data_IF_824249015525
#
_entry.id   IF_824249015525
#
_cell.length_a   1.000
_cell.length_b   1.000
_cell.length_c   1.000
_cell.angle_alpha   90.00
_cell.angle_beta   90.00
_cell.angle_gamma   90.00
#
_symmetry.space_group_name_H-M   'P 1'
#
loop_
_entity.id
_entity.type
_entity.pdbx_description
1 polymer ?
#
# COMPACT_ATOMS: atom_id res chain seq x y z
N UNK A 1 4.32 5.31 -33.13
CA UNK A 1 3.27 5.31 -31.67
C UNK A 1 4.06 5.57 -30.89
N UNK A 2 3.77 6.64 -30.09
CA UNK A 2 4.55 7.04 -28.94
C UNK A 2 4.30 6.00 -27.75
N UNK A 3 5.01 5.79 -26.46
CA UNK A 3 4.83 5.00 -25.60
C UNK A 3 3.82 6.00 -24.69
N UNK A 4 2.85 7.33 -24.82
CA UNK A 4 2.24 7.70 -24.09
C UNK A 4 0.56 7.57 -25.22
N UNK A 5 0.92 7.48 -26.43
CA UNK A 5 -0.22 7.55 -27.06
C UNK A 5 -0.80 5.94 -26.72
N UNK A 6 0.14 5.10 -26.83
CA UNK A 6 -0.18 3.67 -26.72
C UNK A 6 -0.48 3.35 -25.25
N UNK A 7 -0.13 3.98 -24.32
CA UNK A 7 -1.05 4.36 -23.20
C UNK A 7 -2.30 4.54 -23.30
N UNK A 8 -2.18 5.59 -23.24
CA UNK A 8 -3.76 6.45 -23.43
C UNK A 8 -4.70 5.42 -24.83
N UNK A 9 -4.55 5.22 -25.49
CA UNK A 9 -5.12 4.15 -26.34
C UNK A 9 -5.57 2.92 -25.39
N UNK A 10 -4.77 2.28 -24.61
CA UNK A 10 -5.28 0.75 -24.22
C UNK A 10 -6.41 1.28 -22.73
N UNK A 11 -6.14 2.47 -22.14
CA UNK A 11 -6.68 3.04 -21.20
C UNK A 11 -8.37 3.35 -21.81
N UNK A 12 -8.64 3.63 -22.97
CA UNK A 12 -9.50 3.75 -23.92
C UNK A 12 -10.00 2.94 -24.23
N UNK A 13 -9.30 1.58 -24.56
CA UNK A 13 -9.63 0.61 -25.41
C UNK A 13 -11.08 -0.16 -23.65
N UNK A 14 -10.12 0.10 -22.40
CA UNK A 14 -10.58 -0.45 -21.84
C UNK A 14 -11.29 0.22 -20.98
N UNK A 15 -12.05 1.68 -21.24
CA UNK A 15 -13.40 2.31 -20.53
C UNK A 15 -14.17 2.11 -21.79
N UNK A 16 -14.04 1.60 -22.77
CA UNK A 16 -14.92 0.96 -23.81
C UNK A 16 -15.43 -0.07 -23.62
N UNK A 17 -14.75 -1.03 -23.18
CA UNK A 17 -15.25 -2.52 -23.03
C UNK A 17 -16.34 -2.22 -21.88
N UNK A 18 -15.65 -1.69 -20.52
CA UNK A 18 -16.62 -1.35 -19.81
C UNK A 18 -17.83 -0.62 -20.11
N UNK A 19 -18.26 0.09 -20.79
CA UNK A 19 -19.00 0.76 -21.43
C UNK A 19 -20.03 -0.28 -21.93
N UNK A 20 -19.24 -0.99 -22.99
CA UNK A 20 -19.93 -2.19 -23.13
C UNK A 20 -21.13 -3.26 -22.32
N UNK A 21 -20.33 -3.42 -20.58
CA UNK A 21 -20.79 -4.03 -19.76
C UNK A 21 -21.06 -3.08 -18.65
N UNK A 22 -21.40 -2.00 -19.17
CA UNK A 22 -22.13 -0.98 -17.86
C UNK A 22 -23.11 -1.26 -17.00
N UNK A 23 -23.56 -2.50 -17.09
CA UNK A 23 -24.29 -2.37 -16.27
C UNK A 23 -24.12 -3.35 -14.70
N UNK A 24 -22.51 -4.13 -14.69
CA UNK A 24 -21.82 -4.51 -13.95
C UNK A 24 -21.43 -3.08 -12.81
N UNK A 25 -21.16 -2.20 -13.63
CA UNK A 25 -20.68 -0.78 -13.13
C UNK A 25 -21.78 0.24 -12.89
N UNK A 26 -23.11 -0.29 -12.69
CA UNK A 26 -23.67 0.70 -12.09
C UNK A 26 -25.08 0.20 -11.08
N UNK A 27 -25.52 1.22 -10.41
CA UNK A 27 -26.07 1.28 -9.20
C UNK A 27 -27.39 0.44 -9.39
N UNK A 28 -27.96 0.23 -10.52
CA UNK A 28 -29.26 -0.09 -11.08
C UNK A 28 -29.09 -0.41 -12.23
N UNK A 29 -28.30 -1.61 -12.12
CA UNK A 29 -28.44 -2.32 -13.45
C UNK A 29 -29.49 -2.19 -14.59
N UNK A 30 -29.16 -2.47 -16.11
CA UNK A 30 -30.53 -1.70 -16.77
C UNK A 30 -31.27 -0.55 -16.81
N UNK A 31 -31.40 0.16 -15.84
CA UNK A 31 -32.03 1.24 -15.82
C UNK A 31 -30.82 2.59 -15.92
N UNK A 32 -29.75 2.20 -15.22
CA UNK A 32 -28.46 3.40 -15.31
C UNK A 32 -28.03 3.52 -16.61
N UNK A 33 -27.48 4.30 -16.95
CA UNK A 33 -26.56 5.28 -18.54
C UNK A 33 -27.71 4.38 -19.33
N UNK A 34 -29.24 3.58 -19.18
CA UNK A 34 -29.78 3.17 -20.64
C UNK A 34 -30.25 3.92 -21.77
N UNK A 35 -30.32 5.86 -21.19
CA UNK A 35 -30.97 6.84 -21.70
C UNK A 35 -29.45 6.92 -22.67
N UNK A 36 -29.63 7.59 -24.03
CA UNK A 36 -28.31 8.94 -24.59
C UNK A 36 -28.22 10.09 -23.85
N UNK A 37 -27.52 10.28 -23.19
CA UNK A 37 -27.46 11.28 -22.47
C UNK A 37 -25.97 12.36 -23.02
N UNK A 38 -25.58 13.45 -22.85
CA UNK A 38 -24.76 14.19 -23.02
C UNK A 38 -23.66 13.70 -22.16
N UNK A 39 -23.51 12.92 -21.09
CA UNK A 39 -22.57 12.26 -20.38
C UNK A 39 -23.00 11.05 -20.15
N UNK A 40 -22.54 10.45 -20.80
CA UNK A 40 -22.72 8.58 -20.85
C UNK A 40 -21.97 8.31 -19.51
N UNK A 41 -21.43 6.66 -19.75
CA UNK A 41 -20.92 6.35 -18.63
C UNK A 41 -19.16 6.19 -19.13
N UNK A 42 -18.99 6.02 -20.39
CA UNK A 42 -17.45 6.62 -20.88
C UNK A 42 -16.72 7.45 -20.70
N UNK A 43 -17.88 8.79 -21.12
CA UNK A 43 -17.73 9.95 -21.19
C UNK A 43 -17.62 10.47 -19.55
N UNK A 44 -18.13 9.98 -18.84
CA UNK A 44 -17.99 10.32 -17.34
C UNK A 44 -16.49 9.84 -16.59
N UNK A 45 -16.17 8.46 -16.79
CA UNK A 45 -15.05 7.95 -16.58
C UNK A 45 -13.61 8.98 -17.15
N UNK A 46 -14.21 9.10 -18.39
CA UNK A 46 -12.75 9.78 -19.19
C UNK A 46 -12.70 11.38 -18.56
N UNK A 47 -13.98 11.80 -18.41
CA UNK A 47 -13.82 13.39 -17.82
C UNK A 47 -12.90 13.01 -16.41
N UNK A 48 -13.55 12.19 -15.39
CA UNK A 48 -13.29 12.29 -14.01
C UNK A 48 -11.63 11.46 -13.79
N UNK A 49 -10.87 11.21 -14.83
CA UNK A 49 -10.00 10.42 -15.08
C UNK A 49 -9.06 12.15 -15.37
N UNK A 50 -9.70 12.77 -16.38
CA UNK A 50 -8.62 13.96 -17.04
C UNK A 50 -8.92 15.26 -16.22
N UNK A 51 -9.48 15.54 -15.17
CA UNK A 51 -9.94 16.23 -14.24
C UNK A 51 -8.58 16.69 -13.62
N UNK A 52 -8.33 17.60 -13.62
CA UNK A 52 -6.95 18.51 -12.56
C UNK A 52 -7.76 19.04 -11.33
N UNK A 53 -6.94 20.21 -11.06
CA UNK A 53 -7.16 20.72 -9.86
C UNK A 53 -8.04 21.75 -9.92
N UNK A 54 -8.97 22.28 -10.79
CA UNK A 54 -10.07 23.46 -11.27
C UNK A 54 -11.05 22.93 -10.57
N UNK A 55 -12.19 23.62 -10.82
CA UNK A 55 -13.33 23.59 -9.94
C UNK A 55 -14.49 22.61 -10.78
N UNK A 56 -15.14 21.58 -10.80
CA UNK A 56 -15.63 20.91 -11.57
C UNK A 56 -16.19 21.23 -12.58
N UNK A 57 -17.04 22.62 -12.19
CA UNK A 57 -17.29 23.25 -13.04
C UNK A 57 -16.39 23.30 -14.55
N UNK A 58 -15.49 24.68 -14.19
CA UNK A 58 -14.69 24.77 -14.96
C UNK A 58 -13.91 23.32 -15.56
N UNK A 59 -13.64 22.42 -15.23
CA UNK A 59 -13.22 21.23 -15.73
C UNK A 59 -14.12 20.47 -16.71
N UNK A 60 -15.73 20.51 -16.19
CA UNK A 60 -16.51 20.17 -17.27
C UNK A 60 -16.35 21.35 -18.69
N UNK A 61 -16.39 22.76 -18.32
CA UNK A 61 -16.36 23.63 -19.42
C UNK A 61 -15.10 23.05 -20.22
N UNK A 62 -14.00 22.93 -19.96
CA UNK A 62 -12.93 22.29 -20.57
C UNK A 62 -12.85 21.27 -20.83
N UNK A 63 -13.50 19.98 -20.86
CA UNK A 63 -13.70 19.13 -21.41
C UNK A 63 -14.25 18.82 -22.27
N UNK A 64 -15.23 19.85 -22.52
CA UNK A 64 -16.63 20.10 -23.61
C UNK A 64 -15.81 21.06 -24.21
N UNK A 65 -15.06 21.59 -24.20
CA UNK A 65 -14.22 22.46 -25.28
C UNK A 65 -14.55 23.99 -25.20
N UNK A 66 -16.05 24.43 -23.71
CA UNK A 66 -16.69 25.52 -24.14
C UNK A 66 -17.96 25.33 -25.02
N UNK A 67 -18.26 24.04 -25.41
CA UNK A 67 -19.24 24.18 -26.02
C UNK A 67 -21.00 24.24 -26.06
N UNK A 68 -22.18 24.71 -26.27
CA UNK A 68 -23.31 25.35 -25.54
C UNK A 68 -24.15 24.20 -25.16
N UNK A 69 -23.82 23.00 -25.92
CA UNK A 69 -24.10 21.70 -25.35
C UNK A 69 -23.27 21.07 -24.05
N UNK A 70 -22.53 22.20 -23.36
CA UNK A 70 -21.93 21.29 -22.33
C UNK A 70 -22.58 21.21 -21.09
N UNK A 71 -22.60 19.49 -20.30
CA UNK A 71 -23.95 19.39 -19.36
C UNK A 71 -23.24 20.16 -17.70
N UNK A 72 -24.90 20.24 -17.39
CA UNK A 72 -24.54 21.17 -16.22
C UNK A 72 -23.71 20.77 -14.88
N UNK A 73 -23.16 21.08 -13.84
CA UNK A 73 -22.85 20.64 -12.67
C UNK A 73 -23.48 19.51 -11.92
N UNK A 74 -25.30 19.64 -12.01
CA UNK A 74 -26.37 19.25 -11.41
C UNK A 74 -26.34 17.57 -12.64
N UNK A 75 -26.07 17.16 -13.70
CA UNK A 75 -26.07 16.80 -14.46
C UNK A 75 -24.88 15.81 -14.36
N UNK A 76 -23.83 16.01 -14.31
CA UNK A 76 -22.37 15.39 -13.67
C UNK A 76 -22.71 15.04 -12.50
N UNK A 77 -23.02 15.29 -11.60
CA UNK A 77 -23.21 14.32 -9.84
C UNK A 77 -24.86 13.75 -10.46
N UNK A 78 -25.49 14.09 -11.10
CA UNK A 78 -26.42 12.79 -11.05
C UNK A 78 -26.16 11.52 -11.91
N UNK A 79 -25.10 12.08 -12.99
CA UNK A 79 -24.53 10.75 -13.32
C UNK A 79 -23.50 9.81 -12.46
N UNK A 80 -22.86 11.01 -11.80
CA UNK A 80 -21.50 10.39 -10.53
C UNK A 80 -22.11 9.03 -10.05
N UNK A 81 -23.37 9.25 -9.35
CA UNK A 81 -24.12 8.85 -8.12
C UNK A 81 -24.63 7.40 -9.04
N UNK A 82 -24.53 7.02 -10.10
CA UNK A 82 -24.91 6.31 -10.56
C UNK A 82 -23.97 5.00 -10.99
N UNK A 83 -22.93 5.67 -10.44
CA UNK A 83 -21.78 4.63 -10.53
C UNK A 83 -21.13 3.58 -9.47
N UNK A 84 -20.88 2.52 -9.58
CA UNK A 84 -21.06 1.57 -8.43
C UNK A 84 -19.71 1.98 -7.69
N UNK A 85 -19.36 1.27 -6.75
CA UNK A 85 -18.27 2.29 -5.78
C UNK A 85 -16.97 1.57 -6.35
N UNK A 86 -16.84 0.13 -7.06
CA UNK A 86 -15.86 -0.01 -7.94
C UNK A 86 -15.26 -0.34 -9.32
N UNK A 87 -16.06 0.68 -9.62
CA UNK A 87 -15.80 1.17 -11.51
C UNK A 87 -13.99 1.80 -11.76
N UNK A 88 -13.99 2.13 -10.56
CA UNK A 88 -12.62 3.28 -10.96
C UNK A 88 -10.95 2.09 -10.15
N UNK A 89 -11.65 0.65 -9.42
CA UNK A 89 -10.72 0.22 -8.86
C UNK A 89 -10.58 -1.20 -9.81
N UNK A 90 -11.79 -1.25 -10.46
CA UNK A 90 -11.70 -2.02 -12.08
C UNK A 90 -10.98 -1.74 -12.87
N UNK A 91 -11.35 -0.62 -13.62
CA UNK A 91 -10.43 -0.14 -14.29
C UNK A 91 -8.99 0.01 -14.15
N UNK A 92 -8.51 0.63 -12.71
CA UNK A 92 -7.07 0.02 -12.09
C UNK A 92 -6.35 -1.28 -12.13
N UNK A 93 -7.20 -2.24 -12.13
CA UNK A 93 -6.45 -4.21 -12.23
C UNK A 93 -6.72 -4.18 -13.62
N UNK A 94 -7.59 -3.52 -14.31
CA UNK A 94 -8.23 -3.91 -15.81
C UNK A 94 -6.81 -3.54 -16.69
N UNK A 95 -6.62 -1.86 -16.34
CA UNK A 95 -5.31 -1.23 -17.08
C UNK A 95 -3.90 -2.12 -16.72
N UNK A 96 -3.72 -2.60 -15.25
CA UNK A 96 -2.59 -2.57 -15.26
C UNK A 96 -2.28 -4.55 -15.88
N UNK A 97 -3.54 -5.10 -15.94
CA UNK A 97 -2.94 -6.31 -16.64
C UNK A 97 -2.29 -6.46 -18.09
N UNK A 98 -2.78 -4.92 -18.55
CA UNK A 98 -2.07 -5.23 -20.03
C UNK A 98 -0.54 -5.18 -19.92
N UNK A 99 0.30 -4.99 -18.89
CA UNK A 99 1.35 -4.37 -18.13
C UNK A 99 2.33 -5.46 -18.15
N UNK A 100 3.45 -6.86 -18.67
CA UNK A 100 3.89 -7.54 -18.12
C UNK A 100 4.96 -7.27 -16.97
N UNK A 101 4.76 -7.86 -15.90
CA UNK A 101 6.05 -7.24 -14.75
C UNK A 101 7.43 -7.58 -15.01
N UNK A 102 7.92 -6.33 -14.69
CA UNK A 102 9.01 -6.01 -14.54
C UNK A 102 9.51 -6.61 -13.46
N UNK A 103 10.85 -7.67 -13.30
CA UNK A 103 11.12 -8.35 -12.28
C UNK A 103 12.58 -8.17 -12.10
N UNK A 104 13.15 -7.99 -10.88
CA UNK A 104 14.45 -7.76 -10.20
C UNK A 104 15.23 -9.67 -10.06
N UNK A 105 16.08 -10.15 -10.83
CA UNK A 105 17.07 -11.12 -11.26
C UNK A 105 15.86 -11.76 -12.22
N UNK A 106 14.81 -11.44 -12.86
CA UNK A 106 13.87 -11.87 -13.52
C UNK A 106 12.79 -12.79 -12.70
N UNK A 107 12.96 -12.92 -11.05
CA UNK A 107 11.46 -13.47 -10.35
C UNK A 107 11.25 -12.55 -9.39
N UNK A 108 12.26 -11.55 -9.11
CA UNK A 108 11.25 -10.99 -7.99
C UNK A 108 10.64 -9.30 -8.64
N UNK A 109 9.39 -9.27 -7.36
CA UNK A 109 8.63 -8.46 -7.90
C UNK A 109 8.97 -7.13 -6.70
N UNK A 110 10.24 -6.24 -6.97
CA UNK A 110 10.26 -4.73 -5.61
C UNK A 110 9.00 -4.36 -5.38
N UNK A 111 8.43 -4.27 -4.46
CA UNK A 111 7.03 -3.90 -3.81
C UNK A 111 7.42 -2.72 -2.99
N UNK A 112 7.51 -1.36 -3.76
CA UNK A 112 7.75 -0.16 -2.64
C UNK A 112 6.31 0.16 -1.50
N UNK A 113 6.18 0.20 -0.69
CA UNK A 113 5.16 0.03 0.16
C UNK A 113 5.00 1.89 1.25
N UNK A 114 4.45 2.40 0.86
CA UNK A 114 4.31 3.66 1.50
C UNK A 114 2.96 3.89 1.87
N UNK A 115 2.51 5.20 2.55
CA UNK A 115 1.35 5.82 2.86
C UNK A 115 1.70 6.93 2.70
N UNK A 116 0.71 7.38 1.67
CA UNK A 116 0.02 9.38 1.61
C UNK A 116 -1.53 9.84 2.23
N UNK A 117 -1.80 10.52 2.77
CA UNK A 117 -2.78 11.51 2.84
C UNK A 117 -3.37 12.59 1.83
N UNK A 118 -4.56 12.28 1.12
CA UNK A 118 -4.84 13.24 0.33
C UNK A 118 -6.43 14.00 1.45
N UNK A 119 -6.01 15.37 0.97
CA UNK A 119 -7.42 16.14 1.15
C UNK A 119 -8.54 16.32 -0.13
N UNK A 120 -9.94 16.10 0.20
CA UNK A 120 -10.93 16.24 -0.11
C UNK A 120 -11.76 17.43 0.09
N UNK A 121 -12.89 17.58 -0.49
CA UNK A 121 -13.83 18.06 -0.79
C UNK A 121 -14.76 18.72 1.26
N UNK A 122 -14.47 19.50 1.76
CA UNK A 122 -15.10 19.30 3.12
C UNK A 122 -16.08 18.92 3.27
N UNK A 123 -16.71 18.04 4.57
CA UNK A 123 -17.48 17.43 4.33
C UNK A 123 -17.82 17.37 6.18
N UNK A 124 -18.16 18.03 6.87
CA UNK A 124 -18.07 18.30 8.15
C UNK A 124 -18.84 17.27 8.97
N UNK A 125 -19.95 16.36 7.96
CA UNK A 125 -21.13 15.36 8.48
C UNK A 125 -20.19 13.96 8.21
N UNK A 126 -18.93 14.14 7.75
CA UNK A 126 -18.15 12.80 7.37
C UNK A 126 -17.10 12.83 8.41
N UNK A 127 -17.61 12.13 9.52
CA UNK A 127 -16.73 11.73 10.99
C UNK A 127 -15.38 11.43 11.06
N UNK A 128 -15.71 10.34 9.83
CA UNK A 128 -14.09 9.24 9.75
C UNK A 128 -13.06 9.93 9.47
N UNK A 129 -13.34 10.82 8.35
CA UNK A 129 -12.53 11.56 7.41
C UNK A 129 -12.59 13.05 7.67
N UNK A 130 -12.84 13.69 8.30
CA UNK A 130 -12.78 15.03 9.07
C UNK A 130 -12.41 15.29 10.00
N UNK A 131 -11.27 16.20 10.31
CA UNK A 131 -10.75 17.37 10.97
C UNK A 131 -11.60 18.00 11.51
N UNK A 132 -11.80 18.65 13.13
CA UNK A 132 -12.17 19.97 13.17
C UNK A 132 -11.04 21.11 12.97
N UNK A 133 -11.23 22.06 13.24
CA UNK A 133 -10.68 23.54 13.08
C UNK A 133 -9.43 23.57 13.89
N UNK A 134 -8.41 23.50 13.89
CA UNK A 134 -7.08 23.53 14.75
C UNK A 134 -5.89 24.21 13.69
N UNK A 135 -4.80 24.58 14.60
CA UNK A 135 -3.64 25.28 14.01
C UNK A 135 -3.63 25.06 12.48
N UNK A 136 -3.43 24.39 11.78
CA UNK A 136 -3.51 24.22 10.34
C UNK A 136 -4.66 24.26 9.30
N UNK A 137 -6.18 24.39 10.07
CA UNK A 137 -7.02 25.10 9.51
C UNK A 137 -8.16 25.82 10.30
N UNK A 138 -8.46 26.81 9.89
CA UNK A 138 -9.34 27.49 10.78
C UNK A 138 -10.91 26.94 10.61
N UNK A 139 -11.23 26.26 9.28
CA UNK A 139 -12.52 25.44 8.93
C UNK A 139 -12.86 23.96 9.15
N UNK A 140 -11.31 23.43 9.42
CA UNK A 140 -11.69 22.07 9.59
C UNK A 140 -10.81 21.42 8.11
N UNK A 141 -10.81 20.28 7.98
CA UNK A 141 -10.73 20.16 6.80
C UNK A 141 -10.85 18.18 6.50
N UNK A 142 -11.24 17.64 5.24
CA UNK A 142 -11.17 16.20 5.12
C UNK A 142 -10.40 15.33 4.56
N UNK A 143 -10.03 14.41 5.11
CA UNK A 143 -8.75 13.64 4.46
C UNK A 143 -8.91 11.86 3.92
N UNK A 144 -8.51 11.50 3.68
CA UNK A 144 -8.15 10.02 3.32
C UNK A 144 -6.98 9.76 2.96
N UNK A 145 -6.12 8.50 3.81
CA UNK A 145 -5.25 7.76 4.01
C UNK A 145 -4.92 6.74 2.57
N UNK A 146 -3.96 6.62 1.51
CA UNK A 146 -3.90 5.58 0.80
C UNK A 146 -2.65 5.35 1.29
N UNK A 147 -2.50 3.88 1.33
CA UNK A 147 -1.60 2.47 1.27
C UNK A 147 -0.85 2.56 0.04
N UNK A 148 -0.15 1.93 -0.14
CA UNK A 148 -0.22 1.75 -1.75
C UNK A 148 1.00 1.15 -1.97
N UNK A 149 0.93 -0.12 -2.82
CA UNK A 149 2.13 -1.10 -3.24
C UNK A 149 3.00 -0.26 -4.50
N UNK A 150 3.64 -0.53 -5.05
CA UNK A 150 4.57 0.12 -6.13
C UNK A 150 5.71 -0.48 -6.50
N UNK A 151 5.15 -0.84 -7.93
CA UNK A 151 6.44 -1.67 -8.43
C UNK A 151 7.96 -0.78 -8.76
N UNK A 152 9.12 -1.09 -8.24
CA UNK A 152 9.92 0.25 -8.42
C UNK A 152 10.49 0.19 -9.73
N UNK A 153 10.70 -1.24 -10.46
CA UNK A 153 11.33 -1.31 -11.82
C UNK A 153 10.30 -0.80 -12.59
N UNK A 154 8.78 -1.20 -13.00
CA UNK A 154 8.06 -0.48 -14.02
C UNK A 154 7.42 0.79 -13.93
N UNK A 155 7.71 1.40 -12.62
CA UNK A 155 7.01 2.73 -11.55
C UNK A 155 5.87 2.84 -12.32
N UNK A 156 5.01 1.56 -11.41
CA UNK A 156 3.32 1.60 -12.02
C UNK A 156 3.08 1.14 -10.29
N UNK A 157 2.01 2.03 -9.99
CA UNK A 157 0.89 1.19 -8.92
C UNK A 157 0.58 -0.21 -9.07
N UNK A 158 0.31 -0.73 -8.50
CA UNK A 158 -0.47 -2.43 -8.71
C UNK A 158 -1.04 -2.80 -7.87
N UNK A 159 -1.31 -2.11 -6.58
CA UNK A 159 -2.34 -2.13 -5.62
C UNK A 159 -2.18 -0.86 -4.71
N UNK A 160 -3.46 -0.18 -3.68
CA UNK A 160 -3.62 0.29 -2.71
C UNK A 160 -4.94 0.18 -1.75
N UNK A 161 -4.95 0.33 -0.66
CA UNK A 161 -5.98 0.47 0.32
C UNK A 161 -6.04 1.90 0.63
N UNK A 162 -7.35 2.47 0.71
CA UNK A 162 -7.85 3.29 0.87
C UNK A 162 -8.18 3.68 1.99
N UNK A 163 -7.90 4.14 3.61
CA UNK A 163 -8.61 4.52 4.51
C UNK A 163 -8.93 5.81 5.16
N UNK A 164 -10.17 6.11 5.67
CA UNK A 164 -10.77 7.51 6.29
C UNK A 164 -9.37 7.56 7.12
N UNK A 165 -9.27 9.01 7.47
CA UNK A 165 -7.95 9.67 7.90
C UNK A 165 -8.17 8.74 9.45
N UNK A 166 -9.47 9.45 10.14
CA UNK A 166 -9.79 8.77 11.29
C UNK A 166 -9.10 7.16 12.26
N UNK A 167 -9.59 6.32 10.79
CA UNK A 167 -9.60 5.06 10.92
C UNK A 167 -8.29 4.40 10.58
N UNK A 168 -6.72 5.56 10.57
CA UNK A 168 -5.84 5.26 9.63
C UNK A 168 -4.82 4.11 10.60
N UNK A 169 -4.90 2.60 9.96
CA UNK A 169 -4.44 1.61 10.19
C UNK A 169 -3.39 1.39 9.17
N UNK A 170 -1.90 1.92 8.90
CA UNK A 170 -0.52 1.42 8.17
C UNK A 170 -0.56 -0.20 8.07
N UNK A 171 -0.42 -0.91 9.44
CA UNK A 171 0.22 -1.79 9.49
C UNK A 171 -0.76 -3.13 8.81
N UNK A 172 -2.14 -2.84 9.31
CA UNK A 172 -3.60 -3.44 8.98
C UNK A 172 -3.44 -3.13 7.65
N UNK A 173 -3.23 -1.80 6.76
CA UNK A 173 -3.71 -1.88 5.42
C UNK A 173 -2.19 -2.64 4.70
N UNK A 174 -1.05 -2.58 5.18
CA UNK A 174 -0.22 -3.14 4.69
C UNK A 174 -0.35 -4.98 5.00
N UNK A 175 -0.80 -5.24 5.59
CA UNK A 175 -1.03 -6.78 5.90
C UNK A 175 -2.54 -7.49 4.75
N UNK A 176 -3.31 -6.74 4.79
CA UNK A 176 -4.45 -6.89 3.77
C UNK A 176 -3.85 -6.58 2.53
N UNK A 177 -3.09 -5.65 2.26
CA UNK A 177 -2.37 -5.58 0.62
C UNK A 177 -1.73 -6.69 0.29
N UNK A 178 -0.66 -7.44 1.47
CA UNK A 178 -0.20 -8.46 0.97
C UNK A 178 -0.77 -9.54 1.13
N UNK A 179 -1.98 -9.79 2.08
CA UNK A 179 -2.94 -11.01 2.02
C UNK A 179 -3.74 -11.25 0.58
N UNK A 180 -3.85 -9.92 0.03
CA UNK A 180 -4.98 -10.10 -1.33
C UNK A 180 -3.83 -9.60 -2.83
N UNK A 181 -2.69 -9.99 -2.38
CA UNK A 181 -2.06 -9.35 -3.39
C UNK A 181 -1.43 -11.06 -4.17
N UNK A 182 -1.91 -11.39 -5.75
CA UNK A 182 -1.57 -12.23 -6.02
C UNK A 182 -0.86 -11.63 -7.15
N UNK A 183 0.69 -12.26 -6.80
CA UNK A 183 1.90 -12.12 -7.70
C UNK A 183 1.67 -13.16 -8.83
N UNK A 184 2.26 -12.46 -10.88
CA UNK A 184 2.44 -13.33 -11.55
C UNK A 184 2.70 -14.44 -11.14
N UNK A 185 2.17 -15.54 -12.03
CA UNK A 185 2.84 -16.64 -12.12
C UNK A 185 4.55 -16.71 -12.07
N UNK A 186 5.48 -17.47 -11.59
CA UNK A 186 6.65 -17.55 -11.79
C UNK A 186 7.84 -16.44 -11.11
N UNK A 187 6.49 -15.35 -10.11
CA UNK A 187 7.36 -14.56 -9.81
C UNK A 187 7.26 -14.35 -8.11
N UNK A 188 8.20 -13.80 -7.43
CA UNK A 188 7.98 -13.96 -5.95
C UNK A 188 8.04 -12.12 -5.38
N UNK A 189 7.23 -11.72 -4.90
CA UNK A 189 6.70 -10.46 -4.50
C UNK A 189 8.22 -10.20 -3.25
N UNK A 190 9.09 -9.14 -3.24
CA UNK A 190 9.86 -8.45 -1.97
C UNK A 190 8.62 -7.10 -1.68
N UNK A 191 8.57 -7.34 -0.58
CA UNK A 191 7.68 -5.69 0.07
C UNK A 191 8.69 -4.90 0.95
N UNK A 192 9.12 -3.51 0.04
CA UNK A 192 9.84 -2.63 0.64
C UNK A 192 9.21 -1.65 1.18
N UNK A 193 9.50 -1.20 2.97
CA UNK A 193 8.84 -0.63 3.83
C UNK A 193 9.74 0.04 4.36
N UNK A 194 9.31 1.11 4.69
CA UNK A 194 9.69 1.72 5.81
C UNK A 194 9.73 1.46 7.64
N UNK A 195 10.38 1.96 8.34
CA UNK A 195 10.02 1.91 9.61
C UNK A 195 8.88 2.26 10.08
N UNK A 196 8.00 2.87 9.78
CA UNK A 196 6.44 2.87 9.63
C UNK A 196 5.81 1.61 10.08
N UNK A 197 6.29 0.54 8.62
CA UNK A 197 5.72 -0.96 8.78
C UNK A 197 6.32 -1.64 9.89
N UNK A 198 7.28 -1.14 10.74
CA UNK A 198 7.89 -2.23 11.57
C UNK A 198 7.00 -3.00 12.10
N UNK A 199 6.60 -4.35 12.06
CA UNK A 199 5.93 -4.99 12.86
C UNK A 199 6.08 -6.39 12.66
N UNK A 200 5.60 -7.35 13.43
CA UNK A 200 5.38 -8.61 13.68
C UNK A 200 4.69 -9.34 12.98
N UNK A 201 3.26 -8.68 12.92
CA UNK A 201 2.11 -8.96 12.05
C UNK A 201 2.67 -9.17 10.35
N UNK A 202 2.91 -7.57 10.20
CA UNK A 202 3.07 -7.50 8.71
C UNK A 202 4.41 -8.55 8.17
N UNK A 203 5.28 -9.41 9.37
CA UNK A 203 6.40 -10.19 8.72
C UNK A 203 5.39 -11.44 8.71
N UNK A 204 4.78 -11.64 9.74
CA UNK A 204 4.38 -13.04 9.37
C UNK A 204 2.82 -13.07 8.62
N UNK A 205 2.41 -12.25 8.02
CA UNK A 205 1.72 -12.19 6.67
C UNK A 205 2.50 -12.43 5.66
N UNK A 206 3.44 -11.63 5.73
CA UNK A 206 4.36 -11.98 4.23
C UNK A 206 5.09 -13.62 3.80
N UNK A 207 5.57 -13.73 5.60
CA UNK A 207 6.16 -14.92 5.54
C UNK A 207 4.71 -16.32 5.62
N UNK A 208 3.79 -16.15 5.70
CA UNK A 208 2.44 -17.01 5.55
C UNK A 208 2.28 -17.00 4.52
N UNK A 209 2.24 -15.88 3.20
CA UNK A 209 2.17 -15.56 2.08
C UNK A 209 2.99 -16.62 0.97
N UNK A 210 4.18 -16.68 1.46
CA UNK A 210 5.11 -16.96 0.78
C UNK A 210 6.26 -15.77 0.29
N UNK A 211 6.04 -15.19 0.82
CA UNK A 211 6.80 -13.12 -0.29
C UNK A 211 7.59 -13.49 1.33
N UNK A 212 8.37 -12.23 0.57
CA UNK A 212 10.03 -11.70 1.19
C UNK A 212 8.96 -10.18 1.46
N UNK A 213 10.11 -9.97 2.47
CA UNK A 213 9.85 -8.15 2.83
C UNK A 213 11.72 -7.90 3.28
N UNK A 214 11.80 -6.68 3.34
CA UNK A 214 12.70 -5.61 3.50
C UNK A 214 12.27 -4.35 4.02
N UNK A 215 11.93 -4.46 5.46
CA UNK A 215 11.24 -3.11 6.09
C UNK A 215 12.68 -2.62 6.87
N UNK A 216 13.04 -1.48 6.78
CA UNK A 216 13.74 -0.64 8.14
C UNK A 216 13.08 -0.73 9.07
N UNK A 217 14.11 -0.61 10.40
CA UNK A 217 13.86 -0.78 11.80
C UNK A 217 14.51 0.66 12.48
N UNK A 218 14.25 0.93 13.70
CA UNK A 218 14.75 1.71 14.87
C UNK A 218 15.97 0.87 15.41
N UNK A 219 16.68 1.80 15.80
CA UNK A 219 17.62 0.90 16.42
C UNK A 219 17.46 0.56 17.71
N UNK A 220 16.42 1.17 18.63
CA UNK A 220 15.86 0.35 19.98
C UNK A 220 15.02 -0.72 19.12
N UNK A 221 14.15 -0.76 17.98
CA UNK A 221 13.89 -2.19 18.12
C UNK A 221 14.97 -3.22 17.48
N UNK A 222 15.67 -3.06 16.84
CA UNK A 222 16.36 -3.83 16.71
C UNK A 222 17.31 -4.49 17.83
N UNK A 223 17.81 -3.51 18.64
CA UNK A 223 18.37 -4.15 20.03
C UNK A 223 17.64 -4.99 20.73
N UNK A 224 16.19 -4.29 20.78
CA UNK A 224 15.29 -5.21 21.76
C UNK A 224 14.93 -6.61 21.04
N UNK A 225 14.70 -7.04 19.33
CA UNK A 225 14.44 -8.05 18.68
C UNK A 225 15.88 -9.01 19.09
N UNK A 226 17.06 -8.21 19.13
CA UNK A 226 18.30 -9.24 18.76
C UNK A 226 18.63 -9.22 20.38
N UNK A 227 18.12 -8.68 21.64
CA UNK A 227 18.80 -8.52 22.70
C UNK A 227 20.01 -8.95 23.41
N UNK A 228 20.23 -10.33 23.86
CA UNK A 228 21.95 -10.67 23.98
C UNK A 228 22.43 -11.09 22.21
N UNK A 229 21.74 -11.43 22.06
CA UNK A 229 22.83 -11.36 20.31
C UNK A 229 23.13 -10.25 19.53
N UNK A 230 22.79 -8.76 20.11
CA UNK A 230 23.15 -7.86 19.58
C UNK A 230 24.81 -7.70 19.21
N UNK A 231 25.54 -7.72 17.94
CA UNK A 231 26.26 -7.59 18.01
C UNK A 231 27.54 -5.87 18.33
N UNK A 232 28.58 -6.49 18.85
CA UNK A 232 29.31 -5.20 19.52
C UNK A 232 30.04 -4.74 17.99
N UNK A 233 29.33 -4.11 17.19
CA UNK A 233 29.90 -3.92 15.63
C UNK A 233 28.94 -2.84 15.06
N UNK A 234 29.84 -1.63 14.22
CA UNK A 234 29.24 -0.91 13.51
C UNK A 234 28.31 -1.13 12.54
N UNK A 235 28.44 -3.19 12.17
CA UNK A 235 27.69 -3.13 11.24
C UNK A 235 27.81 -4.85 11.38
N UNK A 236 27.04 -4.95 10.80
CA UNK A 236 26.45 -7.09 10.86
C UNK A 236 25.03 -7.10 9.74
N UNK A 237 25.56 -8.64 9.64
CA UNK A 237 24.64 -8.96 9.06
C UNK A 237 24.05 -10.67 9.75
N UNK A 238 22.98 -10.63 10.71
CA UNK A 238 23.20 -11.78 11.56
C UNK A 238 21.36 -12.10 11.34
N UNK A 239 21.53 -13.64 11.89
CA UNK A 239 19.93 -14.65 11.61
C UNK A 239 19.76 -14.68 13.07
N UNK A 240 18.38 -14.34 13.09
CA UNK A 240 17.83 -14.46 14.81
C UNK A 240 16.29 -15.11 14.71
N UNK A 241 16.08 -16.33 15.54
CA UNK A 241 14.94 -17.39 15.55
C UNK A 241 14.36 -16.43 17.24
N UNK A 242 13.35 -16.56 16.57
CA UNK A 242 12.32 -16.21 17.76
C UNK A 242 10.99 -17.05 17.78
N UNK A 243 10.62 -17.16 19.53
CA UNK A 243 8.83 -17.63 19.50
C UNK A 243 8.32 -16.37 20.05
N UNK A 244 7.15 -15.86 19.24
CA UNK A 244 6.44 -15.22 19.34
C UNK A 244 5.31 -15.62 19.86
N UNK A 245 4.77 -15.07 21.14
CA UNK A 245 3.97 -15.83 22.12
C UNK A 245 2.55 -14.65 23.08
N UNK A 246 1.43 -14.96 23.15
CA UNK A 246 0.79 -14.12 24.49
C UNK A 246 1.06 -14.46 25.59
N UNK A 247 1.48 -15.45 25.95
CA UNK A 247 1.80 -15.78 27.45
C UNK A 247 3.45 -15.06 27.97
N UNK A 248 2.69 -14.36 29.21
CA UNK A 248 4.46 -13.93 29.96
C UNK A 248 4.64 -14.92 31.38
N UNK A 249 4.21 -15.97 30.81
CA UNK A 249 4.41 -17.31 32.26
C UNK A 249 5.45 -17.59 32.53
N UNK A 250 6.05 -16.95 33.60
CA UNK A 250 7.81 -17.15 34.14
C UNK A 250 7.68 -18.76 34.04
N UNK A 251 7.01 -19.39 33.60
CA UNK A 251 7.38 -21.09 33.59
C UNK A 251 8.29 -20.80 32.55
N UNK A 252 7.80 -20.47 31.53
CA UNK A 252 8.54 -20.90 30.23
C UNK A 252 9.63 -19.51 29.56
N UNK A 253 10.09 -18.80 30.93
CA UNK A 253 11.07 -17.94 30.92
C UNK A 253 12.11 -17.96 32.07
N UNK A 254 11.94 -18.84 32.49
CA UNK A 254 12.53 -19.39 33.80
C UNK A 254 14.52 -19.69 33.64
N UNK A 255 14.72 -20.44 32.02
CA UNK A 255 16.18 -20.45 31.96
C UNK A 255 16.51 -19.59 31.18
N UNK A 256 17.62 -19.06 31.96
CA UNK A 256 18.05 -17.57 31.04
C UNK A 256 18.80 -17.57 29.77
N UNK A 257 19.19 -19.32 29.04
CA UNK A 257 18.81 -19.22 27.91
C UNK A 257 17.89 -19.29 26.75
N UNK A 258 16.87 -19.45 27.55
CA UNK A 258 15.23 -19.11 26.68
C UNK A 258 14.63 -17.75 26.77
N UNK A 259 15.16 -16.83 27.77
CA UNK A 259 15.11 -15.63 28.04
C UNK A 259 15.10 -14.58 26.65
N UNK A 260 15.49 -14.67 25.88
CA UNK A 260 16.11 -13.87 24.74
C UNK A 260 15.43 -14.98 23.03
N UNK A 261 15.25 -16.09 23.74
CA UNK A 261 14.31 -16.62 22.25
C UNK A 261 13.09 -16.68 22.39
N UNK A 262 12.49 -15.88 23.23
CA UNK A 262 10.95 -15.85 23.47
C UNK A 262 10.45 -13.94 23.54
N UNK A 263 9.36 -13.99 22.81
CA UNK A 263 8.72 -12.81 22.69
C UNK A 263 7.44 -12.33 22.48
N UNK A 264 7.19 -11.70 23.95
CA UNK A 264 5.60 -11.66 23.73
C UNK A 264 5.28 -10.64 23.28
N UNK A 265 3.96 -10.72 22.64
CA UNK A 265 2.97 -10.05 21.67
C UNK A 265 1.96 -9.54 22.89
N UNK A 266 1.99 -8.64 23.56
CA UNK A 266 1.23 -7.76 24.03
C UNK A 266 -0.20 -8.20 23.33
N UNK A 267 -1.44 -8.05 24.21
CA UNK A 267 -2.64 -8.56 23.69
C UNK A 267 -3.21 -6.91 22.72
N UNK A 268 -2.49 -5.76 23.63
CA UNK A 268 -3.47 -4.44 22.56
C UNK A 268 -2.33 -4.55 21.77
N UNK A 269 -1.61 -5.30 20.91
CA UNK A 269 -0.99 -4.96 19.72
C UNK A 269 -1.58 -6.68 18.27
N UNK A 270 -2.02 -5.76 17.36
CA UNK A 270 -2.74 -6.80 16.81
C UNK A 270 -1.40 -8.20 16.15
N UNK A 271 -1.82 -8.90 16.15
CA UNK A 271 -1.20 -10.39 15.60
C UNK A 271 -1.81 -11.53 15.07
N UNK A 272 -2.18 -11.69 13.82
CA UNK A 272 -3.34 -12.11 13.33
C UNK A 272 -2.92 -14.27 13.34
N UNK A 273 -1.85 -14.64 13.74
CA UNK A 273 -1.60 -15.69 13.83
C UNK A 273 -1.27 -16.21 14.87
N UNK A 274 -1.47 -15.82 16.16
CA UNK A 274 -1.84 -16.38 17.37
C UNK A 274 -2.97 -15.78 18.31
N UNK A 275 -4.47 -16.33 18.57
CA UNK A 275 -5.30 -16.10 19.45
C UNK A 275 -5.17 -15.18 20.65
N UNK A 276 -5.93 -14.84 21.07
CA UNK A 276 -5.64 -14.19 22.17
C UNK A 276 -6.20 -15.22 23.41
N UNK A 277 -5.54 -15.30 24.51
CA UNK A 277 -5.59 -16.50 25.42
C UNK A 277 -5.22 -17.76 25.54
N UNK A 278 -4.70 -17.40 24.38
CA UNK A 278 -3.87 -18.83 24.21
C UNK A 278 -2.17 -19.04 24.54
N UNK A 279 -2.10 -20.37 24.88
CA UNK A 279 -0.21 -20.92 25.14
C UNK A 279 -0.04 -21.38 23.31
N UNK A 280 -0.46 -20.72 22.59
CA UNK A 280 0.08 -21.08 21.11
C UNK A 280 1.59 -19.97 20.82
N UNK A 281 2.11 -21.04 19.96
CA UNK A 281 3.42 -20.19 19.83
C UNK A 281 3.65 -20.16 18.65
N UNK A 282 4.44 -18.96 17.84
CA UNK A 282 4.69 -18.68 16.68
C UNK A 282 6.17 -18.63 16.41
N UNK A 283 6.87 -19.66 15.55
CA UNK A 283 8.03 -19.28 15.53
C UNK A 283 9.04 -18.63 14.38
N UNK A 284 9.39 -17.39 14.34
CA UNK A 284 9.65 -16.61 12.93
C UNK A 284 11.32 -16.67 13.48
N UNK A 285 12.09 -16.46 11.82
CA UNK A 285 13.22 -16.38 12.02
C UNK A 285 13.39 -15.04 10.87
N UNK A 286 14.38 -14.27 11.39
CA UNK A 286 14.25 -13.04 10.85
C UNK A 286 15.98 -12.73 10.44
N UNK A 287 16.48 -12.12 9.48
CA UNK A 287 18.00 -11.72 9.09
C UNK A 287 17.79 -10.27 9.24
N UNK A 288 18.62 -9.81 10.52
CA UNK A 288 18.63 -7.94 11.02
C UNK A 288 20.00 -7.65 10.24
N UNK A 289 20.03 -6.66 9.00
CA UNK A 289 21.29 -5.70 8.40
C UNK A 289 21.54 -4.83 9.51
N UNK A 290 22.53 -4.62 9.69
CA UNK A 290 22.67 -2.87 10.30
C UNK A 290 24.24 -2.29 9.21
N UNK A 291 23.74 -1.04 9.21
CA UNK A 291 24.95 -0.39 8.09
C UNK A 291 24.95 0.92 8.60
N UNK A 292 26.37 1.50 8.96
CA UNK A 292 26.47 2.62 9.07
C UNK A 292 26.40 3.61 7.81
N UNK A 293 25.63 4.72 8.53
CA UNK A 293 25.26 5.95 7.53
C UNK A 293 25.80 7.16 7.48
N UNK A 294 26.34 7.36 8.52
CA UNK A 294 27.05 8.88 9.18
C UNK A 294 27.65 8.36 10.61
N UNK A 295 28.52 9.66 11.00
CA UNK A 295 28.78 9.31 12.33
C UNK A 295 27.59 8.75 13.14
N UNK A 296 27.56 7.87 14.10
CA UNK A 296 27.21 7.58 15.19
C UNK A 296 25.62 7.23 14.68
N UNK A 297 25.42 7.44 13.11
CA UNK A 297 23.94 7.02 12.50
C UNK A 297 24.14 5.44 11.87
N UNK A 298 22.59 5.04 12.20
CA UNK A 298 22.64 3.64 11.59
C UNK A 298 21.13 3.01 10.48
N UNK A 299 21.27 2.58 9.60
CA UNK A 299 20.33 2.08 8.65
C UNK A 299 20.51 0.32 9.50
N UNK A 300 18.88 0.04 10.00
CA UNK A 300 18.82 -1.15 10.01
C UNK A 300 17.78 -1.68 9.23
N UNK A 301 17.79 -3.58 9.01
CA UNK A 301 16.70 -3.79 8.03
C UNK A 301 16.41 -5.43 8.55
N UNK A 302 15.51 -5.44 8.40
CA UNK A 302 14.89 -6.79 9.10
C UNK A 302 14.27 -7.42 7.70
N UNK A 303 14.25 -8.67 7.16
CA UNK A 303 14.17 -9.27 6.30
C UNK A 303 13.76 -10.88 6.35
N UNK A 304 13.40 -11.39 5.54
CA UNK A 304 13.53 -12.79 5.20
C UNK A 304 14.08 -13.37 3.86
N UNK A 305 14.79 -12.24 3.37
CA UNK A 305 15.38 -12.65 2.13
C UNK A 305 16.83 -13.76 2.54
N UNK A 306 17.00 -14.79 1.50
CA UNK A 306 18.22 -15.68 1.80
C UNK A 306 19.73 -14.89 1.82
N UNK A 307 20.63 -15.28 2.59
CA UNK A 307 21.82 -14.76 2.66
C UNK A 307 22.38 -15.07 1.04
N UNK A 308 22.37 -16.02 0.78
CA UNK A 308 22.91 -16.22 -0.58
C UNK A 308 23.15 -16.33 -1.89
N UNK A 309 21.39 -15.71 -1.67
CA UNK A 309 20.63 -14.85 -3.09
C UNK A 309 21.02 -13.35 -2.70
N UNK A 310 21.14 -13.01 -2.07
CA UNK A 310 20.86 -11.32 -1.29
C UNK A 310 22.10 -10.89 -0.63
N UNK A 311 22.68 -10.76 -0.98
CA UNK A 311 24.16 -10.45 -0.30
C UNK A 311 24.03 -9.10 0.36
N UNK A 312 25.00 -8.65 1.81
CA UNK A 312 24.24 -7.59 2.34
C UNK A 312 24.54 -6.29 1.48
N UNK A 313 25.68 -6.05 0.86
CA UNK A 313 25.87 -5.14 0.36
C UNK A 313 24.24 -4.56 -1.05
N UNK A 314 23.61 -6.01 -1.91
CA UNK A 314 22.26 -5.87 -1.91
C UNK A 314 20.72 -5.59 -1.88
N UNK A 315 21.30 -5.76 -0.57
CA UNK A 315 19.99 -5.35 0.76
C UNK A 315 20.31 -4.07 0.61
N UNK A 316 21.28 -3.03 1.24
CA UNK A 316 21.19 -2.23 1.13
C UNK A 316 21.49 -1.27 -0.23
N UNK A 317 21.59 -1.73 -1.33
CA UNK A 317 21.07 -1.12 -2.56
C UNK A 317 19.26 -1.46 -2.36
N UNK A 318 18.84 -2.59 -2.45
CA UNK A 318 17.47 -2.42 -2.49
C UNK A 318 16.41 -1.84 -1.69
N UNK A 319 16.77 -1.58 -0.74
CA UNK A 319 16.42 -0.95 0.38
C UNK A 319 16.37 0.80 0.08
N UNK A 320 17.72 0.99 -0.54
CA UNK A 320 17.79 2.36 -1.07
C UNK A 320 16.95 2.98 -2.22
N UNK A 321 16.17 1.65 -3.37
CA UNK A 321 15.52 2.04 -4.33
C UNK A 321 13.72 1.97 -3.43
N UNK A 322 13.73 1.95 -2.60
CA UNK A 322 12.38 2.54 -1.75
C UNK A 322 11.62 3.94 -1.95
N UNK A 323 12.86 4.99 -2.32
CA UNK A 323 12.37 5.97 -2.28
C UNK A 323 12.03 6.48 -4.01
N UNK A 324 11.79 5.75 -4.58
CA UNK A 324 10.87 5.81 -5.78
C UNK A 324 9.54 5.87 -5.96
N UNK A 325 9.09 5.32 -4.42
CA UNK A 325 7.82 5.28 -4.37
C UNK A 325 7.19 6.81 -3.63
N UNK A 326 8.12 7.46 -2.60
CA UNK A 326 7.92 8.70 -2.71
C UNK A 326 8.35 9.96 -3.31
N UNK A 327 9.16 9.61 -4.06
CA UNK A 327 9.00 10.27 -5.31
C UNK A 327 7.75 10.58 -6.33
N UNK A 328 7.20 9.31 -6.42
CA UNK A 328 6.10 8.91 -7.38
C UNK A 328 4.98 9.46 -6.44
N UNK A 329 5.04 9.88 -5.17
CA UNK A 329 3.57 10.85 -4.60
C UNK A 329 3.60 12.52 -5.11
N UNK A 330 4.88 12.68 -5.08
CA UNK A 330 4.89 14.15 -6.02
C UNK A 330 5.15 14.82 -6.99
N UNK A 331 4.77 13.75 -7.88
CA UNK A 331 4.79 13.99 -9.76
C UNK A 331 3.17 13.72 -10.01
#
# INVERSE_FOLDING_TARGET
MTFSSHTKDILFSEINRMDLERDNFSKRPGLDFSRNRKLGFKDLIRFQISMQSGSVNHELMKYFCYHKDTPTLSAFYQQRRKLSDDVFQTLFYRFNSHYPPICYKNKYLLLACDGSSFSFTRNPKDLDSYYDPNGRSVNGFNQIHLVALFNLLSQRYLDAQIQPIRKKNEFLALSNLIDRFDPPPGTSPIFIADRGFHSYNVFAHAIEKGAYFLIRAKDVNTKRLLGNDFPDTDSFDVTVNRILTRTQSKKKHRHPLLEDQYRCICKAVTFSYLPDDSDAEYPISLRVLRFPIGEDSFENVITNLPEKEFPSMEIKSLYGMRWGIETSFRK
#
